data_IF_023871637373
#
_entry.id   IF_023871637373
#
_cell.length_a   1.000
_cell.length_b   1.000
_cell.length_c   1.000
_cell.angle_alpha   90.00
_cell.angle_beta   90.00
_cell.angle_gamma   90.00
#
_symmetry.space_group_name_H-M   'P 1'
#
loop_
_entity.id
_entity.type
_entity.pdbx_description
1 polymer ?
#
# COMPACT_ATOMS: atom_id res chain seq x y z
N UNK A 1 15.94 12.84 10.83
CA UNK A 1 14.70 12.90 11.67
C UNK A 1 14.71 11.28 12.53
N UNK A 2 14.20 11.67 13.92
CA UNK A 2 14.29 10.26 14.23
C UNK A 2 12.56 10.02 14.55
N UNK A 3 12.06 8.87 13.90
CA UNK A 3 10.48 8.37 13.11
C UNK A 3 10.36 7.01 13.77
N UNK A 4 9.15 7.03 14.44
CA UNK A 4 9.12 5.92 14.95
C UNK A 4 7.64 5.42 13.74
N UNK A 5 7.79 4.42 13.44
CA UNK A 5 6.57 3.96 12.75
C UNK A 5 5.94 2.35 13.28
N UNK A 6 4.43 2.84 13.87
CA UNK A 6 4.10 1.93 14.48
C UNK A 6 2.67 1.28 13.86
N UNK A 7 3.05 0.17 13.95
CA UNK A 7 1.66 -0.76 13.13
C UNK A 7 0.55 -2.03 14.54
N UNK A 8 -0.01 -2.37 14.34
CA UNK A 8 -0.63 -3.14 15.04
C UNK A 8 0.03 -4.70 15.50
N UNK A 9 0.90 -4.87 14.53
CA UNK A 9 1.85 -6.18 14.36
C UNK A 9 2.98 -5.94 13.06
N UNK A 10 4.00 -6.54 12.97
CA UNK A 10 4.77 -6.79 12.73
C UNK A 10 5.27 -8.32 12.12
N UNK A 11 4.40 -9.35 12.26
CA UNK A 11 4.46 -10.54 12.57
C UNK A 11 3.69 -11.12 10.85
N UNK A 12 3.92 -10.43 10.40
CA UNK A 12 2.88 -11.44 8.45
C UNK A 12 3.17 -10.23 7.60
N UNK A 13 3.20 -10.82 6.65
CA UNK A 13 3.77 -10.24 5.16
C UNK A 13 2.01 -9.64 4.72
N UNK A 14 1.44 -8.52 5.23
CA UNK A 14 0.21 -8.01 4.44
C UNK A 14 0.90 -6.87 4.38
N UNK A 15 -0.59 -6.01 3.53
CA UNK A 15 -0.24 -4.93 3.39
C UNK A 15 0.22 -3.84 3.71
N UNK A 16 0.10 -3.38 5.09
CA UNK A 16 0.36 -2.35 5.89
C UNK A 16 1.75 -2.42 6.70
N UNK A 17 1.92 -4.07 7.21
CA UNK A 17 3.29 -4.05 7.15
C UNK A 17 4.39 -4.27 6.07
N UNK A 18 4.05 -4.38 5.18
CA UNK A 18 5.27 -4.29 3.97
C UNK A 18 5.17 -2.92 3.18
N UNK A 19 3.69 -2.18 3.85
CA UNK A 19 4.27 -0.91 3.79
C UNK A 19 5.26 0.21 4.81
N UNK A 20 5.03 -0.53 5.68
CA UNK A 20 5.76 0.18 6.87
C UNK A 20 7.19 -0.20 6.53
N UNK A 21 7.90 -1.60 6.44
CA UNK A 21 9.27 -2.28 5.84
C UNK A 21 9.31 -1.30 4.26
N UNK A 22 8.71 -0.95 3.64
CA UNK A 22 9.24 -0.30 2.11
C UNK A 22 9.64 1.16 2.58
N UNK A 23 8.99 2.13 3.25
CA UNK A 23 8.89 3.08 3.77
C UNK A 23 10.13 3.42 4.82
N UNK A 24 10.12 2.41 5.75
CA UNK A 24 10.98 2.07 6.87
C UNK A 24 12.28 2.02 5.93
N UNK A 25 13.34 1.15 4.91
CA UNK A 25 13.81 0.94 4.19
C UNK A 25 14.48 2.67 3.33
N UNK A 26 13.71 2.84 2.91
CA UNK A 26 13.55 4.25 2.26
C UNK A 26 14.22 5.30 3.04
N UNK A 27 13.30 5.47 3.89
CA UNK A 27 13.36 6.28 5.63
C UNK A 27 14.77 6.39 5.64
N UNK A 28 15.46 5.30 6.12
CA UNK A 28 16.76 4.95 6.46
C UNK A 28 18.06 5.08 5.28
N UNK A 29 17.49 4.81 3.89
CA UNK A 29 18.46 5.70 2.88
C UNK A 29 18.64 6.25 2.72
N UNK A 30 17.80 7.28 3.36
CA UNK A 30 17.93 8.87 3.21
C UNK A 30 18.32 9.53 4.74
N UNK A 31 19.12 8.56 5.38
CA UNK A 31 19.88 8.80 6.68
C UNK A 31 18.90 9.27 8.01
N UNK A 32 17.02 8.92 7.73
CA UNK A 32 17.07 8.77 8.97
C UNK A 32 17.00 7.88 10.01
N UNK A 33 17.02 8.28 11.14
CA UNK A 33 17.07 7.31 12.38
C UNK A 33 15.29 6.63 12.09
N UNK A 34 15.21 5.35 12.41
CA UNK A 34 13.91 5.17 11.55
C UNK A 34 13.52 3.61 12.31
N UNK A 35 12.33 4.17 13.50
CA UNK A 35 12.63 2.69 14.35
C UNK A 35 10.97 2.12 13.97
N UNK A 36 10.72 0.72 13.55
CA UNK A 36 9.81 0.23 13.67
C UNK A 36 9.14 -0.27 14.95
N UNK A 37 7.44 -0.16 15.02
CA UNK A 37 7.22 -0.79 16.41
C UNK A 37 5.51 -1.54 16.19
N UNK A 38 5.83 -2.39 17.41
CA UNK A 38 4.38 -3.27 17.11
C UNK A 38 4.05 -3.77 18.34
N UNK A 39 3.00 -4.26 18.91
CA UNK A 39 2.96 -5.20 19.95
C UNK A 39 3.19 -6.30 19.77
N UNK A 40 2.91 -6.48 18.53
CA UNK A 40 2.83 -8.39 18.35
C UNK A 40 3.76 -8.26 16.97
N UNK A 41 5.30 -9.14 17.05
CA UNK A 41 6.56 -9.20 16.68
C UNK A 41 6.19 -10.85 15.62
N UNK A 42 7.26 -10.85 15.21
CA UNK A 42 6.96 -12.23 14.20
C UNK A 42 7.89 -12.49 13.01
N UNK A 43 8.02 -13.49 12.50
CA UNK A 43 9.05 -13.68 11.04
C UNK A 43 9.25 -12.46 10.40
N UNK A 44 8.45 -11.62 10.19
CA UNK A 44 9.05 -10.43 9.53
C UNK A 44 9.30 -9.34 10.21
N UNK A 45 9.30 -9.43 11.80
CA UNK A 45 10.16 -8.46 12.51
C UNK A 45 11.77 -9.09 12.61
N UNK A 46 11.51 -10.13 12.14
CA UNK A 46 13.43 -10.72 12.13
C UNK A 46 13.94 -10.30 11.55
N UNK A 47 12.99 -10.87 9.97
CA UNK A 47 13.82 -10.49 8.63
C UNK A 47 14.19 -9.50 8.49
N UNK A 48 13.34 -8.13 8.88
CA UNK A 48 13.37 -6.82 8.84
C UNK A 48 14.56 -6.22 9.94
N UNK A 49 14.93 -7.07 11.05
CA UNK A 49 15.72 -6.76 12.01
C UNK A 49 17.73 -7.19 11.48
N UNK A 50 17.37 -8.33 11.11
CA UNK A 50 18.65 -9.75 10.61
C UNK A 50 19.30 -9.10 9.14
N UNK A 51 17.93 -9.01 8.43
CA UNK A 51 18.47 -8.72 6.74
C UNK A 51 18.56 -7.46 6.20
N UNK A 52 17.62 -6.37 7.12
CA UNK A 52 17.51 -5.48 6.62
C UNK A 52 18.21 -4.39 7.36
N UNK A 53 18.71 -4.46 8.22
CA UNK A 53 19.13 -3.82 9.57
C UNK A 53 18.53 -2.74 10.20
N UNK A 54 16.84 -2.77 10.18
CA UNK A 54 16.24 -2.01 10.33
C UNK A 54 15.84 -2.19 12.05
N UNK A 55 15.76 -1.48 12.31
CA UNK A 55 15.28 -1.02 14.17
C UNK A 55 14.05 -1.72 14.33
N UNK A 56 13.70 -2.64 15.08
CA UNK A 56 12.46 -3.36 14.91
C UNK A 56 12.15 -3.55 16.65
N UNK A 57 11.78 -2.95 17.27
CA UNK A 57 11.11 -3.51 18.96
C UNK A 57 9.76 -3.14 19.35
N UNK A 58 9.70 -4.19 20.69
CA UNK A 58 7.92 -3.87 21.35
C UNK A 58 7.87 -2.35 22.17
N UNK A 59 7.19 -1.95 21.71
CA UNK A 59 6.45 -0.27 22.45
C UNK A 59 7.30 0.15 24.05
N UNK A 60 7.79 -0.63 24.41
CA UNK A 60 8.26 -0.76 25.97
C UNK A 60 9.68 -0.70 25.76
N UNK A 61 10.46 -1.04 24.78
CA UNK A 61 11.87 -0.94 24.46
C UNK A 61 12.20 0.23 23.57
N UNK A 62 11.43 1.10 23.23
CA UNK A 62 11.61 2.45 21.94
C UNK A 62 12.10 3.22 23.22
N UNK A 63 12.94 3.51 21.91
CA UNK A 63 14.51 4.20 22.49
C UNK A 63 14.07 5.90 23.16
N UNK A 64 14.64 6.65 22.73
CA UNK A 64 14.81 8.52 23.48
C UNK A 64 13.59 8.92 22.40
N UNK A 65 13.36 10.39 22.76
CA UNK A 65 12.03 10.68 21.74
C UNK A 65 12.42 10.77 20.39
N UNK A 66 11.38 10.54 19.78
CA UNK A 66 11.39 10.97 18.22
C UNK A 66 11.27 12.36 18.01
N UNK A 67 11.47 12.56 16.71
CA UNK A 67 10.85 13.90 16.17
C UNK A 67 9.26 13.66 15.80
N UNK A 68 8.79 12.43 15.25
CA UNK A 68 7.99 12.34 14.53
C UNK A 68 7.29 10.81 14.76
N UNK A 69 5.77 10.30 15.24
CA UNK A 69 5.09 8.86 14.93
C UNK A 69 4.48 9.06 13.81
N UNK A 70 4.70 8.30 13.33
CA UNK A 70 3.65 7.58 12.48
C UNK A 70 2.86 6.15 12.65
N UNK A 71 1.64 6.60 12.58
CA UNK A 71 0.77 5.49 12.99
C UNK A 71 -0.07 5.12 12.30
N UNK A 72 0.16 3.77 11.48
CA UNK A 72 -0.78 3.17 10.42
C UNK A 72 -1.72 2.61 10.85
N UNK A 73 -2.37 2.66 12.08
CA UNK A 73 -3.59 2.65 12.86
C UNK A 73 -4.02 3.09 13.92
N UNK A 74 -4.69 3.15 15.05
CA UNK A 74 -5.09 3.67 15.91
C UNK A 74 -4.16 2.62 17.35
N UNK A 75 -3.75 1.52 17.52
CA UNK A 75 -3.82 0.77 18.49
C UNK A 75 -2.75 1.08 19.43
N UNK A 76 -1.66 1.70 18.70
CA UNK A 76 -0.65 2.17 19.76
C UNK A 76 -0.59 3.73 19.93
N UNK A 77 -1.92 4.58 19.66
CA UNK A 77 -1.81 5.89 19.44
C UNK A 77 -1.93 6.20 20.81
N UNK A 78 -2.91 5.52 21.82
CA UNK A 78 -2.79 6.39 23.54
C UNK A 78 -1.49 5.98 24.00
N UNK A 79 -0.66 5.01 24.04
CA UNK A 79 0.55 4.60 24.42
C UNK A 79 1.45 5.56 24.09
N UNK A 80 1.71 5.61 23.04
CA UNK A 80 2.79 6.65 22.28
C UNK A 80 2.62 7.72 22.88
N UNK A 81 1.14 8.29 23.04
CA UNK A 81 1.11 9.98 23.51
C UNK A 81 1.33 9.86 24.99
N UNK A 82 0.59 8.88 25.51
CA UNK A 82 0.96 9.02 27.30
C UNK A 82 2.83 8.68 27.23
N UNK A 83 3.69 8.07 26.63
CA UNK A 83 5.01 7.83 26.20
C UNK A 83 5.83 9.13 26.00
N UNK A 84 5.37 9.98 24.89
CA UNK A 84 5.69 10.93 24.40
C UNK A 84 4.47 12.49 24.13
N UNK A 85 4.67 12.49 25.01
CA UNK A 85 3.28 13.45 25.12
C UNK A 85 3.13 15.01 23.64
N UNK A 86 4.60 15.14 23.80
CA UNK A 86 5.12 16.41 23.00
C UNK A 86 4.93 15.66 21.56
N UNK A 87 5.50 14.74 21.64
CA UNK A 87 5.44 13.99 19.59
C UNK A 87 4.26 14.58 18.86
N UNK A 88 4.67 15.38 17.43
CA UNK A 88 3.27 14.93 16.60
C UNK A 88 3.51 13.85 16.02
N UNK A 89 2.14 13.53 16.07
CA UNK A 89 1.81 12.16 14.81
C UNK A 89 0.88 12.32 13.67
N UNK A 90 1.66 11.54 12.54
CA UNK A 90 0.57 11.24 11.56
C UNK A 90 0.15 9.79 11.89
N UNK A 91 -1.38 10.08 11.75
CA UNK A 91 -2.43 8.74 11.45
C UNK A 91 -2.64 8.36 9.83
N UNK A 92 -1.85 7.14 9.04
CA UNK A 92 -2.02 6.86 7.70
C UNK A 92 -3.41 5.70 8.09
N UNK A 93 -4.50 5.72 7.47
CA UNK A 93 -5.45 5.09 7.23
C UNK A 93 -5.38 3.85 5.85
N UNK A 94 -4.92 2.76 6.47
CA UNK A 94 -4.99 1.21 5.60
C UNK A 94 -6.17 1.37 4.81
N UNK A 95 -6.95 0.69 6.25
CA UNK A 95 -8.20 -0.19 6.50
C UNK A 95 -9.86 0.85 6.09
N UNK A 96 -10.63 -0.06 6.47
CA UNK A 96 -11.98 0.33 6.43
C UNK A 96 -11.74 2.05 8.41
N UNK A 97 -12.75 2.95 7.15
CA UNK A 97 -12.78 3.81 8.26
C UNK A 97 -13.75 3.23 9.18
N UNK A 98 -13.69 2.99 10.61
CA UNK A 98 -15.09 2.94 11.06
C UNK A 98 -16.30 4.26 10.98
N UNK A 99 -17.89 4.06 11.51
CA UNK A 99 -18.67 4.91 11.39
C UNK A 99 -18.85 5.85 12.75
N UNK A 100 -18.03 5.28 13.64
CA UNK A 100 -17.98 5.59 15.44
C UNK A 100 -16.28 6.22 15.26
N UNK A 101 -15.36 6.33 14.36
CA UNK A 101 -14.02 6.32 14.31
C UNK A 101 -14.25 8.00 15.16
N UNK A 102 -13.03 8.09 15.88
CA UNK A 102 -12.79 9.53 16.49
C UNK A 102 -11.42 9.27 17.00
N UNK A 103 -10.17 10.61 16.53
CA UNK A 103 -8.91 10.48 17.18
C UNK A 103 -8.70 10.43 18.90
N UNK A 104 -8.46 9.71 19.20
CA UNK A 104 -8.02 9.30 20.82
C UNK A 104 -7.35 10.25 21.59
N UNK A 105 -6.03 10.80 20.78
CA UNK A 105 -5.31 11.50 21.68
C UNK A 105 -5.27 12.99 20.78
N UNK A 106 -4.90 14.46 21.37
CA UNK A 106 -4.57 15.49 20.53
C UNK A 106 -3.35 15.56 19.37
N UNK A 107 -1.98 14.65 20.18
CA UNK A 107 -1.00 14.16 19.26
C UNK A 107 -1.32 14.05 18.15
N UNK A 108 -2.29 13.73 17.52
CA UNK A 108 -2.59 13.20 15.98
C UNK A 108 -3.29 14.67 15.44
N UNK A 109 -1.82 15.00 15.01
CA UNK A 109 -2.07 16.96 14.87
C UNK A 109 -2.19 16.59 12.92
N UNK A 110 -2.15 15.23 12.25
CA UNK A 110 -2.77 15.32 11.31
C UNK A 110 -2.75 13.66 10.75
N UNK A 111 -3.81 13.45 9.59
CA UNK A 111 -4.34 11.96 9.26
C UNK A 111 -4.44 12.32 7.48
N UNK A 112 -3.72 10.86 6.92
CA UNK A 112 -4.19 10.85 5.61
C UNK A 112 -4.18 9.34 5.74
N UNK A 113 -5.14 9.15 4.16
CA UNK A 113 -5.69 7.73 3.57
C UNK A 113 -5.07 7.40 2.89
N UNK A 114 -4.87 5.83 2.20
CA UNK A 114 -3.96 5.85 0.65
C UNK A 114 -5.41 5.94 -0.49
N UNK A 115 -6.07 6.56 -0.38
CA UNK A 115 -6.98 7.33 -1.33
C UNK A 115 -8.22 8.03 -0.71
N UNK A 116 -8.65 8.93 -2.13
CA UNK A 116 -9.42 10.28 -1.98
C UNK A 116 -10.74 9.60 -1.20
N UNK A 117 -11.00 8.33 -1.32
CA UNK A 117 -12.08 8.63 -1.22
C UNK A 117 -12.29 7.74 0.48
N UNK A 118 -10.82 7.43 1.46
CA UNK A 118 -10.41 7.46 2.56
C UNK A 118 -10.51 8.63 2.86
N UNK A 119 -9.93 9.51 2.43
CA UNK A 119 -9.58 11.12 3.22
C UNK A 119 -10.78 11.74 3.28
N UNK A 120 -11.76 11.60 2.22
CA UNK A 120 -13.45 11.91 2.31
C UNK A 120 -13.82 11.63 3.60
N UNK A 121 -14.56 10.58 3.90
CA UNK A 121 -14.39 9.79 4.93
C UNK A 121 -13.56 10.03 6.34
N UNK A 122 -12.82 10.43 6.69
CA UNK A 122 -11.88 10.72 7.95
C UNK A 122 -12.57 12.58 7.55
N UNK A 123 -12.55 13.38 6.33
CA UNK A 123 -12.79 14.50 6.74
C UNK A 123 -14.32 14.45 7.25
N UNK A 124 -15.15 13.84 6.60
CA UNK A 124 -16.81 13.73 6.67
C UNK A 124 -16.76 13.06 8.61
N UNK A 125 -16.33 12.70 8.85
CA UNK A 125 -15.81 12.13 10.29
C UNK A 125 -14.89 13.30 11.41
N UNK A 126 -14.32 14.23 11.22
CA UNK A 126 -13.53 14.64 11.82
C UNK A 126 -13.97 16.18 11.78
N UNK A 127 -14.37 16.60 10.24
CA UNK A 127 -14.26 17.94 10.37
C UNK A 127 -13.56 18.26 9.93
N UNK A 128 -12.19 17.85 9.49
CA UNK A 128 -10.75 18.68 9.28
C UNK A 128 -10.31 17.71 7.99
N UNK A 129 -9.75 18.36 7.03
CA UNK A 129 -9.45 17.81 5.58
C UNK A 129 -8.23 17.23 6.28
N UNK A 130 -7.91 15.99 5.86
CA UNK A 130 -6.80 15.06 5.74
C UNK A 130 -5.72 15.54 5.18
N UNK A 131 -4.32 15.47 5.10
CA UNK A 131 -3.55 15.65 4.25
C UNK A 131 -3.30 15.44 2.82
N UNK A 132 -2.28 15.21 1.84
CA UNK A 132 -2.48 14.69 0.55
C UNK A 132 -2.99 12.66 0.49
N UNK A 133 -3.21 12.67 -0.30
CA UNK A 133 -3.43 10.96 -0.49
C UNK A 133 -2.08 10.14 -0.42
N UNK A 134 -1.54 9.70 0.83
CA UNK A 134 -0.14 9.33 0.58
C UNK A 134 -0.52 7.55 0.45
N UNK A 135 -0.35 7.26 -1.16
CA UNK A 135 -1.51 6.06 -1.65
C UNK A 135 -0.26 4.76 -1.02
N UNK A 136 -0.50 3.99 -1.82
CA UNK A 136 1.24 2.57 -2.14
C UNK A 136 1.96 3.10 -2.88
N UNK A 137 2.84 2.70 -2.20
CA UNK A 137 4.20 2.71 -3.08
C UNK A 137 4.56 0.96 -3.12
N UNK A 138 5.57 0.89 -4.33
CA UNK A 138 6.19 -0.24 -4.59
C UNK A 138 7.51 0.08 -4.16
N UNK A 139 8.63 -0.82 -3.23
CA UNK A 139 10.19 -0.75 -3.70
C UNK A 139 10.56 -1.49 -4.70
N UNK A 140 11.08 -0.59 -5.72
CA UNK A 140 11.14 -1.02 -6.92
C UNK A 140 12.95 -1.72 -6.82
N UNK A 141 13.45 -1.42 -5.90
CA UNK A 141 14.99 -2.45 -5.12
C UNK A 141 15.10 -3.64 -5.00
N UNK A 142 13.83 -4.32 -5.15
CA UNK A 142 13.56 -5.31 -4.15
C UNK A 142 13.16 -6.36 -5.64
N UNK A 143 13.32 -6.18 -6.61
CA UNK A 143 12.94 -6.79 -7.82
C UNK A 143 13.23 -5.69 -9.03
N UNK A 144 13.54 -6.59 -9.97
CA UNK A 144 14.26 -6.48 -11.40
C UNK A 144 12.66 -6.35 -12.26
N UNK A 145 12.33 -5.59 -13.17
CA UNK A 145 11.17 -5.78 -13.93
C UNK A 145 11.30 -7.50 -14.75
N UNK A 146 10.04 -7.70 -15.61
CA UNK A 146 10.37 -8.60 -16.66
C UNK A 146 11.17 -8.62 -17.27
N UNK A 147 12.07 -10.05 -17.35
CA UNK A 147 13.33 -9.73 -18.63
C UNK A 147 13.33 -10.05 -20.01
N UNK A 148 11.93 -10.60 -20.08
CA UNK A 148 11.52 -11.11 -21.61
C UNK A 148 10.28 -9.65 -21.78
N UNK A 149 10.25 -9.28 -23.17
CA UNK A 149 9.12 -8.73 -23.48
C UNK A 149 7.51 -9.21 -22.97
N UNK A 150 6.64 -8.95 -23.21
CA UNK A 150 5.31 -8.97 -23.29
C UNK A 150 5.13 -9.62 -24.55
N UNK A 151 4.45 -11.33 -24.51
CA UNK A 151 4.19 -11.47 -25.84
C UNK A 151 2.86 -10.99 -26.28
N UNK A 152 2.90 -10.99 -28.04
CA UNK A 152 1.61 -10.51 -28.82
C UNK A 152 0.59 -11.15 -28.07
N UNK A 153 0.36 -12.42 -28.19
CA UNK A 153 -0.44 -12.93 -27.17
C UNK A 153 -0.53 -13.62 -25.75
N UNK A 154 -1.19 -13.74 -25.01
CA UNK A 154 -1.25 -13.64 -23.61
C UNK A 154 -1.34 -15.16 -23.39
N UNK A 155 -0.78 -16.36 -22.58
CA UNK A 155 -0.69 -16.91 -22.24
C UNK A 155 -0.89 -17.56 -21.09
N UNK A 156 -0.01 -16.91 -19.77
CA UNK A 156 0.08 -16.72 -18.40
C UNK A 156 -0.80 -15.68 -17.47
N UNK A 157 -1.96 -16.00 -16.82
CA UNK A 157 -3.20 -15.69 -16.02
C UNK A 157 -2.56 -15.85 -15.02
N UNK A 158 -2.03 -14.40 -14.09
CA UNK A 158 -2.15 -14.81 -12.53
C UNK A 158 -3.06 -14.02 -11.66
N UNK A 159 -3.90 -14.76 -10.84
CA UNK A 159 -4.86 -14.08 -10.14
C UNK A 159 -4.15 -14.41 -8.67
N UNK A 160 -4.43 -12.89 -7.88
CA UNK A 160 -3.64 -12.19 -6.67
C UNK A 160 -4.91 -11.99 -5.89
N UNK A 161 -5.01 -12.99 -4.51
CA UNK A 161 -6.40 -12.79 -3.50
C UNK A 161 -6.05 -12.92 -1.92
N UNK A 162 -6.79 -11.60 -1.69
CA UNK A 162 -5.91 -11.62 -0.07
C UNK A 162 -7.83 -11.27 0.72
N UNK A 163 -8.87 -11.70 0.06
CA UNK A 163 -10.36 -11.22 0.56
C UNK A 163 -10.73 -12.54 0.55
N UNK A 164 -11.50 -12.89 1.86
CA UNK A 164 -12.93 -13.88 2.57
C UNK A 164 -13.40 -14.32 1.46
N UNK A 165 -14.42 -13.66 0.67
CA UNK A 165 -15.05 -13.37 -0.43
C UNK A 165 -14.24 -14.30 -1.72
N UNK A 166 -13.18 -14.25 -1.94
CA UNK A 166 -12.57 -14.78 -3.45
C UNK A 166 -13.05 -16.32 -3.81
N UNK A 167 -13.52 -16.86 -3.37
CA UNK A 167 -14.03 -18.02 -4.41
C UNK A 167 -14.79 -17.77 -5.95
N UNK A 168 -15.65 -16.54 -5.61
CA UNK A 168 -16.58 -16.45 -7.23
C UNK A 168 -15.60 -15.79 -8.34
N UNK A 169 -14.61 -15.13 -7.88
CA UNK A 169 -13.14 -14.46 -8.89
C UNK A 169 -12.81 -15.17 -8.81
N UNK A 170 -12.29 -16.47 -8.56
CA UNK A 170 -11.32 -17.81 -9.38
C UNK A 170 -12.11 -18.53 -9.96
N UNK A 171 -13.66 -18.59 -9.56
CA UNK A 171 -14.53 -19.59 -10.13
C UNK A 171 -14.67 -18.97 -11.96
N UNK A 172 -14.83 -17.48 -11.78
CA UNK A 172 -15.05 -16.56 -13.05
C UNK A 172 -13.83 -16.26 -13.75
N UNK A 173 -12.35 -16.17 -13.17
CA UNK A 173 -11.07 -16.23 -13.31
C UNK A 173 -10.98 -17.53 -13.98
N UNK A 174 -11.12 -18.75 -13.67
CA UNK A 174 -10.87 -20.52 -14.03
C UNK A 174 -11.60 -20.49 -15.43
N UNK A 175 -12.96 -20.12 -15.59
CA UNK A 175 -13.93 -20.43 -16.86
C UNK A 175 -13.45 -19.71 -17.62
N UNK A 176 -13.29 -17.61 -17.40
CA UNK A 176 -11.96 -16.56 -18.67
C UNK A 176 -11.39 -17.44 -19.48
N UNK A 177 -10.26 -18.33 -18.64
CA UNK A 177 -8.91 -18.60 -19.08
C UNK A 177 -8.79 -19.56 -19.54
N UNK A 178 -10.06 -20.39 -19.59
CA UNK A 178 -10.25 -21.95 -20.20
C UNK A 178 -10.79 -21.01 -21.38
N UNK A 179 -11.83 -20.08 -21.34
CA UNK A 179 -12.50 -19.85 -22.77
C UNK A 179 -11.33 -19.18 -23.92
N UNK A 180 -10.79 -18.26 -22.97
CA UNK A 180 -9.44 -17.46 -23.46
C UNK A 180 -8.10 -18.34 -23.97
N UNK A 181 -7.78 -19.41 -23.53
CA UNK A 181 -6.62 -20.72 -23.53
C UNK A 181 -5.68 -19.92 -22.77
N UNK A 182 -5.64 -19.23 -21.36
CA UNK A 182 -4.93 -19.29 -20.76
C UNK A 182 -4.65 -19.90 -20.16
N UNK A 183 -3.71 -19.96 -19.29
CA UNK A 183 -3.22 -21.06 -18.27
C UNK A 183 -3.22 -20.43 -16.93
N UNK A 184 -4.28 -20.36 -15.88
CA UNK A 184 -4.40 -19.63 -14.72
C UNK A 184 -3.35 -20.17 -13.28
N UNK A 185 -2.82 -19.20 -12.71
CA UNK A 185 -2.19 -19.80 -11.53
C UNK A 185 -2.81 -18.51 -10.53
N UNK A 186 -3.29 -19.19 -9.69
CA UNK A 186 -3.67 -17.68 -8.61
C UNK A 186 -2.86 -18.49 -6.93
N UNK A 187 -2.44 -16.84 -6.50
CA UNK A 187 -1.53 -16.34 -5.25
C UNK A 187 -2.18 -16.07 -4.54
N UNK A 188 -2.09 -16.47 -2.94
CA UNK A 188 -2.34 -15.36 -1.75
C UNK A 188 -3.01 -16.08 -0.85
N UNK A 189 -2.87 -16.02 0.50
CA UNK A 189 -3.49 -16.62 1.98
C UNK A 189 -5.37 -17.45 1.57
N UNK A 190 -5.79 -16.73 0.48
CA UNK A 190 -7.04 -17.21 0.18
C UNK A 190 -6.83 -18.38 -0.74
N UNK A 191 -5.88 -18.54 -1.55
CA UNK A 191 -5.61 -19.35 -2.32
C UNK A 191 -4.90 -20.62 -2.07
N UNK A 192 -4.30 -20.74 -0.56
CA UNK A 192 -3.77 -21.62 0.43
C UNK A 192 -2.00 -22.21 -0.69
N UNK A 193 -1.77 -20.45 -1.34
CA UNK A 193 -0.54 -20.37 -2.14
C UNK A 193 0.63 -19.04 -1.58
N UNK A 194 0.74 -19.32 -0.36
CA UNK A 194 1.85 -17.75 -0.06
C UNK A 194 2.96 -17.52 -1.03
N UNK A 195 3.10 -16.22 -1.25
CA UNK A 195 4.62 -15.77 -2.34
C UNK A 195 5.00 -14.87 -1.29
N UNK A 196 6.97 -15.09 -0.84
CA UNK A 196 7.22 -14.06 -0.12
C UNK A 196 7.44 -12.78 -1.19
N UNK A 197 7.74 -12.63 -2.64
CA UNK A 197 8.01 -11.91 -3.21
C UNK A 197 7.28 -11.78 -4.41
N UNK A 198 5.98 -11.03 -4.07
CA UNK A 198 4.88 -11.15 -6.04
C UNK A 198 5.63 -10.73 -6.96
N UNK A 199 6.49 -9.51 -6.63
CA UNK A 199 7.12 -9.16 -7.94
C UNK A 199 7.60 -10.02 -8.69
N UNK A 200 8.65 -10.99 -8.03
CA UNK A 200 9.46 -11.91 -8.50
C UNK A 200 8.52 -13.42 -8.91
N UNK A 201 7.54 -13.63 -8.45
CA UNK A 201 6.07 -14.41 -9.21
C UNK A 201 5.65 -13.51 -10.59
N UNK A 202 5.34 -12.45 -10.33
CA UNK A 202 4.50 -11.64 -11.28
C UNK A 202 5.52 -11.20 -12.93
N UNK A 203 6.53 -11.06 -12.60
CA UNK A 203 7.22 -11.42 -13.96
C UNK A 203 7.20 -12.29 -14.94
N UNK A 204 6.73 -13.54 -14.30
CA UNK A 204 6.43 -14.55 -15.07
C UNK A 204 5.19 -14.35 -15.57
N UNK A 205 3.98 -13.89 -15.78
CA UNK A 205 3.05 -13.81 -16.53
C UNK A 205 2.90 -12.80 -17.00
N UNK A 206 1.64 -13.13 -18.23
CA UNK A 206 1.39 -12.31 -19.19
C UNK A 206 0.23 -10.75 -18.64
N UNK A 207 -0.69 -11.34 -18.09
CA UNK A 207 -1.45 -10.82 -17.00
C UNK A 207 -1.67 -10.74 -15.71
N UNK A 208 -2.16 -9.78 -14.79
CA UNK A 208 -2.43 -10.21 -13.67
C UNK A 208 -3.74 -9.69 -13.81
N UNK A 209 -4.51 -9.97 -12.39
CA UNK A 209 -5.91 -9.50 -12.05
C UNK A 209 -5.31 -9.67 -10.33
N UNK A 210 -5.25 -8.44 -9.99
CA UNK A 210 -5.17 -8.04 -8.76
C UNK A 210 -5.60 -6.74 -8.16
N UNK A 211 -5.47 -6.50 -7.03
CA UNK A 211 -6.16 -4.46 -6.29
C UNK A 211 -5.12 -4.70 -5.69
N UNK A 212 -5.32 -3.21 -5.12
CA UNK A 212 -4.73 -2.07 -4.15
C UNK A 212 -2.87 -2.49 -4.46
N UNK A 213 -1.86 -2.98 -3.94
CA UNK A 213 -0.62 -2.67 -3.45
C UNK A 213 -0.31 -3.95 -4.29
N UNK A 214 -0.95 -5.19 -4.18
CA UNK A 214 -0.96 -6.22 -5.44
C UNK A 214 -0.84 -5.78 -6.11
N UNK A 215 -1.68 -4.98 -6.85
CA UNK A 215 -1.98 -4.46 -8.17
C UNK A 215 -0.68 -3.84 -9.07
N UNK A 216 -0.09 -2.63 -7.79
CA UNK A 216 1.20 -1.82 -8.26
C UNK A 216 2.07 -2.80 -8.18
N UNK A 217 2.21 -4.27 -7.40
CA UNK A 217 3.56 -5.07 -7.21
C UNK A 217 3.77 -5.69 -9.13
N UNK A 218 1.86 -5.98 -9.22
CA UNK A 218 2.42 -6.70 -10.66
C UNK A 218 2.30 -6.15 -11.82
N UNK A 219 2.00 -4.89 -11.66
CA UNK A 219 2.16 -3.74 -12.84
C UNK A 219 3.83 -2.79 -12.88
N UNK A 220 4.10 -3.13 -11.72
CA UNK A 220 5.78 -3.02 -11.77
C UNK A 220 6.48 -3.64 -11.82
N UNK A 221 6.19 -5.31 -11.52
CA UNK A 221 6.61 -6.13 -12.30
C UNK A 221 6.88 -6.40 -13.79
N UNK A 222 5.83 -5.71 -14.84
CA UNK A 222 5.97 -6.05 -15.97
C UNK A 222 4.67 -6.79 -16.41
N UNK A 223 3.95 -6.89 -15.79
CA UNK A 223 2.24 -7.86 -16.35
C UNK A 223 1.26 -6.80 -16.64
N UNK A 224 0.54 -6.95 -17.77
CA UNK A 224 -0.73 -6.48 -17.94
C UNK A 224 -1.26 -6.64 -16.64
N UNK A 225 -2.34 -5.39 -16.27
CA UNK A 225 -2.60 -5.46 -15.42
C UNK A 225 -4.30 -5.21 -15.24
N UNK A 226 -5.29 -6.20 -14.99
CA UNK A 226 -6.74 -5.82 -14.87
C UNK A 226 -6.86 -5.82 -13.59
N UNK A 227 -7.27 -4.40 -12.67
CA UNK A 227 -7.65 -4.21 -11.63
C UNK A 227 -8.79 -4.83 -11.53
N UNK A 228 -9.16 -5.63 -10.26
CA UNK A 228 -10.46 -6.55 -9.76
C UNK A 228 -10.07 -7.16 -8.73
N UNK A 229 -11.04 -7.38 -7.73
CA UNK A 229 -11.34 -8.13 -6.91
C UNK A 229 -12.86 -8.80 -7.06
N UNK A 230 -13.47 -9.38 -5.77
CA UNK A 230 -15.08 -9.91 -5.55
C UNK A 230 -16.24 -8.70 -5.82
N UNK A 231 -15.69 -7.39 -5.66
CA UNK A 231 -16.70 -6.20 -5.52
C UNK A 231 -16.72 -5.55 -7.05
N UNK A 232 -15.78 -6.12 -7.94
CA UNK A 232 -16.15 -5.16 -9.17
C UNK A 232 -14.86 -5.81 -9.85
N UNK A 233 -14.86 -4.96 -11.23
CA UNK A 233 -13.49 -5.33 -12.30
C UNK A 233 -13.43 -3.83 -12.54
N UNK A 234 -12.01 -3.08 -12.97
CA UNK A 234 -11.62 -2.29 -13.86
C UNK A 234 -11.82 -2.83 -15.29
N UNK A 235 -10.22 -1.78 -16.42
CA UNK A 235 -10.35 -2.25 -17.14
C UNK A 235 -8.61 -2.32 -17.36
N UNK A 236 -8.02 -2.52 -18.38
CA UNK A 236 -6.69 -2.87 -18.86
C UNK A 236 -5.94 -1.83 -18.50
N UNK A 237 -5.60 -1.49 -17.48
CA UNK A 237 -4.43 -0.56 -17.01
C UNK A 237 -3.62 -0.13 -18.66
N UNK A 238 -3.58 0.87 -18.98
CA UNK A 238 -2.54 1.98 -20.12
C UNK A 238 -2.38 2.99 -19.35
N UNK A 239 -1.56 3.25 -20.51
CA UNK A 239 -0.53 5.06 -19.85
C UNK A 239 -1.81 6.08 -19.52
N UNK A 240 -3.02 5.88 -20.51
CA UNK A 240 -4.18 7.08 -20.65
C UNK A 240 -4.81 6.61 -19.11
N UNK A 241 -4.99 5.49 -18.76
CA UNK A 241 -6.08 5.39 -17.94
C UNK A 241 -5.33 5.30 -16.60
N UNK A 242 -3.78 5.13 -16.41
CA UNK A 242 -3.03 4.85 -15.22
C UNK A 242 -3.04 5.77 -14.15
N UNK A 243 -3.07 6.64 -14.17
CA UNK A 243 -3.71 8.25 -13.42
C UNK A 243 -4.58 8.01 -12.55
N UNK A 244 -5.61 7.01 -13.30
CA UNK A 244 -6.99 7.25 -12.76
C UNK A 244 -7.01 6.26 -11.64
N UNK A 245 -6.21 4.65 -12.17
CA UNK A 245 -6.29 3.88 -11.15
C UNK A 245 -5.14 4.23 -10.04
N UNK A 246 -3.88 4.85 -10.33
CA UNK A 246 -3.13 5.23 -9.17
C UNK A 246 -3.83 5.99 -8.33
N UNK A 247 -4.59 7.01 -8.31
CA UNK A 247 -5.13 7.87 -7.55
C UNK A 247 -6.59 7.29 -6.64
N UNK A 248 -7.44 6.13 -7.62
CA UNK A 248 -7.89 5.32 -6.59
C UNK A 248 -7.24 4.12 -6.08
N UNK A 249 -5.79 4.09 -6.10
CA UNK A 249 -5.04 2.65 -5.46
C UNK A 249 -5.44 1.15 -5.98
N UNK A 250 -5.83 1.27 -7.34
CA UNK A 250 -6.52 0.33 -8.17
C UNK A 250 -7.27 -0.58 -7.30
N UNK A 251 -8.51 -0.02 -6.31
CA UNK A 251 -9.16 -0.46 -5.43
C UNK A 251 -10.52 -0.48 -5.91
N UNK A 252 -11.30 -0.58 -4.73
CA UNK A 252 -12.86 -0.34 -5.57
C UNK A 252 -13.61 0.46 -5.90
N UNK A 253 -13.00 1.51 -5.59
CA UNK A 253 -13.54 2.93 -6.55
C UNK A 253 -12.96 2.75 -7.83
N UNK A 254 -12.26 2.69 -8.37
CA UNK A 254 -11.46 2.69 -10.01
C UNK A 254 -12.43 1.14 -10.43
N UNK A 255 -13.78 0.19 -9.80
CA UNK A 255 -14.07 -0.45 -11.17
C UNK A 255 -15.15 0.41 -11.40
N UNK A 256 -15.37 0.26 -13.23
CA UNK A 256 -16.36 0.63 -13.77
C UNK A 256 -17.22 -0.34 -14.46
N UNK A 257 -17.52 -2.04 -13.89
CA UNK A 257 -18.02 -2.97 -14.22
C UNK A 257 -18.09 -4.07 -13.35
N UNK A 258 -19.15 -4.72 -12.86
CA UNK A 258 -19.53 -5.54 -12.18
C UNK A 258 -18.94 -6.89 -12.49
N UNK A 259 -18.08 -7.95 -11.43
CA UNK A 259 -17.76 -8.77 -11.91
C UNK A 259 -18.54 -10.18 -12.20
N UNK A 260 -18.42 -10.21 -13.72
CA UNK A 260 -19.45 -11.37 -14.37
C UNK A 260 -18.14 -11.59 -15.31
N UNK A 261 -18.53 -12.77 -16.06
CA UNK A 261 -17.92 -14.13 -16.69
C UNK A 261 -17.80 -12.81 -17.98
N UNK A 262 -18.49 -12.76 -18.37
CA UNK A 262 -18.51 -11.75 -20.13
C UNK A 262 -17.57 -10.96 -20.08
N UNK A 263 -17.81 -9.38 -18.92
CA UNK A 263 -16.86 -8.50 -18.44
C UNK A 263 -15.42 -9.03 -18.69
N UNK A 264 -14.96 -10.52 -17.91
CA UNK A 264 -13.91 -10.55 -17.66
C UNK A 264 -13.27 -11.18 -19.16
N UNK A 265 -13.64 -12.05 -19.55
CA UNK A 265 -13.24 -12.35 -20.89
C UNK A 265 -13.26 -10.98 -22.01
N UNK A 266 -14.02 -10.25 -21.84
CA UNK A 266 -13.97 -9.01 -22.82
C UNK A 266 -12.97 -7.85 -22.11
N UNK A 267 -12.51 -7.93 -21.30
CA UNK A 267 -11.18 -7.29 -20.65
C UNK A 267 -10.20 -7.90 -20.86
N UNK A 268 -9.72 -9.17 -20.49
CA UNK A 268 -8.83 -9.90 -21.37
C UNK A 268 -8.87 -9.71 -22.65
N UNK A 269 -9.54 -10.15 -23.34
CA UNK A 269 -8.98 -10.03 -25.13
C UNK A 269 -9.02 -8.50 -25.16
N UNK A 270 -9.39 -7.35 -24.35
CA UNK A 270 -8.37 -6.22 -24.88
C UNK A 270 -6.56 -5.88 -24.26
N UNK A 271 -6.20 -7.38 -24.23
CA UNK A 271 -5.12 -7.15 -24.23
C UNK A 271 -4.14 -6.53 -25.33
N UNK A 272 -2.97 -5.52 -24.85
CA UNK A 272 -2.13 -5.46 -25.57
C UNK A 272 -0.74 -4.80 -25.38
N UNK A 273 0.29 -5.30 -25.24
CA UNK A 273 1.75 -6.07 -24.99
C UNK A 273 2.56 -4.52 -25.11
N UNK A 274 1.98 -3.52 -26.01
CA UNK A 274 2.69 -2.46 -26.13
C UNK A 274 2.35 -1.59 -24.94
N UNK A 275 1.30 -1.04 -24.90
CA UNK A 275 0.25 -0.53 -24.05
C UNK A 275 0.65 -1.12 -22.58
N UNK A 276 0.59 -2.46 -21.98
CA UNK A 276 0.78 -2.94 -20.85
C UNK A 276 2.32 -2.45 -20.29
N UNK A 277 3.23 -2.78 -21.38
CA UNK A 277 4.92 -2.47 -20.73
C UNK A 277 4.59 -0.46 -21.03
N UNK A 278 4.46 0.08 -21.89
CA UNK A 278 4.19 1.72 -21.25
C UNK A 278 3.39 1.88 -20.05
N UNK A 279 2.50 1.11 -19.52
CA UNK A 279 2.24 1.37 -18.40
C UNK A 279 2.70 1.25 -17.55
N UNK A 280 3.58 -0.14 -17.37
CA UNK A 280 4.44 -0.31 -16.36
C UNK A 280 5.23 0.21 -16.36
N UNK A 281 6.19 0.89 -17.65
CA UNK A 281 7.13 1.91 -17.16
C UNK A 281 6.63 3.34 -16.56
N UNK A 282 5.82 3.53 -16.88
CA UNK A 282 5.02 5.10 -16.43
C UNK A 282 4.89 4.47 -14.79
N UNK A 283 4.09 3.91 -14.26
CA UNK A 283 3.96 2.96 -12.91
C UNK A 283 5.32 3.32 -12.32
N UNK A 284 6.43 2.85 -12.91
CA UNK A 284 7.55 2.65 -11.94
C UNK A 284 8.31 4.10 -11.61
N UNK A 285 7.96 4.84 -12.36
CA UNK A 285 8.14 6.31 -12.08
C UNK A 285 7.46 7.20 -11.56
N UNK A 286 6.46 6.87 -10.81
CA UNK A 286 5.30 7.63 -10.16
C UNK A 286 5.04 6.79 -9.06
N UNK A 287 5.55 5.20 -8.70
CA UNK A 287 5.37 4.71 -7.43
C UNK A 287 6.54 4.37 -6.39
N UNK A 288 7.49 4.51 -7.62
CA UNK A 288 8.67 3.92 -6.53
C UNK A 288 8.78 4.46 -5.10
N UNK A 289 8.90 3.90 -3.95
CA UNK A 289 8.71 4.25 -2.35
C UNK A 289 10.57 4.96 -2.24
N UNK A 290 11.46 4.54 -2.88
CA UNK A 290 12.92 5.01 -2.61
C UNK A 290 13.03 6.65 -3.33
N UNK A 291 12.01 7.31 -4.10
CA UNK A 291 12.28 7.86 -4.86
C UNK A 291 11.04 8.75 -4.61
N UNK A 292 10.16 8.60 -5.09
CA UNK A 292 8.52 9.08 -5.19
C UNK A 292 7.93 9.33 -4.07
N UNK A 293 7.48 8.28 -3.09
CA UNK A 293 7.01 7.71 -1.68
C UNK A 293 7.82 8.27 -0.79
N UNK A 294 9.27 8.35 -0.60
CA UNK A 294 9.66 8.92 0.73
C UNK A 294 9.60 9.64 1.18
N UNK A 295 9.43 10.91 -0.67
CA UNK A 295 9.78 12.15 -0.70
C UNK A 295 8.40 13.10 -0.03
N UNK A 296 7.18 12.30 -0.51
CA UNK A 296 5.63 12.63 -0.43
C UNK A 296 5.45 12.38 1.16
N UNK A 297 6.32 11.25 1.82
CA UNK A 297 6.05 11.20 3.23
C UNK A 297 7.28 12.17 3.91
N UNK A 298 7.87 12.66 3.88
CA UNK A 298 9.26 13.56 4.49
C UNK A 298 8.30 15.12 4.45
N UNK A 299 7.72 15.49 2.86
CA UNK A 299 7.10 16.76 2.76
C UNK A 299 6.00 16.74 3.83
N UNK A 300 5.06 15.66 4.63
CA UNK A 300 3.83 15.58 5.31
C UNK A 300 4.64 15.74 6.81
N UNK A 301 5.64 14.69 7.41
CA UNK A 301 6.52 14.88 8.69
C UNK A 301 6.88 16.53 8.42
N UNK A 302 7.80 16.92 7.44
CA UNK A 302 8.25 18.54 7.96
C UNK A 302 7.19 19.22 8.18
N UNK A 303 5.98 19.38 7.48
CA UNK A 303 4.67 19.99 7.81
C UNK A 303 4.31 19.96 9.03
N UNK A 304 4.47 18.85 9.66
CA UNK A 304 4.15 18.44 11.22
C UNK A 304 4.63 18.89 12.37
N UNK A 305 6.63 19.04 11.33
CA UNK A 305 7.44 19.45 12.81
C UNK A 305 7.33 21.49 12.54
N UNK A 306 6.89 21.81 11.48
CA UNK A 306 6.51 23.32 11.00
C UNK A 306 5.20 23.65 11.35
N UNK A 307 4.39 23.13 11.64
CA UNK A 307 2.67 22.95 12.15
C UNK A 307 2.92 23.14 13.90
N UNK A 308 4.16 23.10 14.39
CA UNK A 308 4.36 22.82 15.78
C UNK A 308 4.95 24.40 16.38
N UNK A 309 6.13 24.70 15.68
CA UNK A 309 6.33 25.93 15.64
C UNK A 309 5.15 26.86 15.52
N UNK A 310 4.48 26.83 15.16
CA UNK A 310 3.12 28.25 14.71
C UNK A 310 2.07 28.25 16.04
N UNK A 311 2.12 27.33 16.29
CA UNK A 311 1.04 27.32 17.68
C UNK A 311 2.28 28.12 18.93
N UNK A 312 1.82 29.11 19.20
CA UNK A 312 2.41 30.36 20.22
C UNK A 312 2.23 29.84 21.56
N UNK A 313 3.00 29.15 22.37
CA UNK A 313 2.97 28.78 23.56
C UNK A 313 1.57 29.60 24.59
N UNK A 314 0.91 29.63 24.80
CA UNK A 314 0.00 30.15 25.89
C UNK A 314 0.63 30.51 27.00
N UNK A 315 0.98 31.59 26.63
CA UNK A 315 1.75 32.21 28.03
C UNK A 315 0.63 32.63 28.89
N UNK A 316 0.50 31.56 29.93
CA UNK A 316 -0.02 31.72 31.16
C UNK A 316 0.48 33.05 32.25
N UNK A 317 -0.78 33.75 32.08
CA UNK A 317 -0.43 34.83 32.86
C UNK A 317 -1.89 34.61 33.75
N UNK A 318 -1.36 33.90 35.21
CA UNK A 318 -2.09 34.18 36.46
C UNK A 318 -3.35 34.57 36.70
#
# INVERSE_FOLDING_TARGET
>A
MRIVIANERLAKRTGTELAARDLGRALKARGHDVILTAPSLGPLAEELRLDEGLQVVEPDQLGPRPDVIHLNDLCLAQDLAARFPDVPMLLQWHRFVPEDFALPVPQIARTCGVTPRMNRKIARRLGVEPEQVLGNYVDLSRFAPRSAPLPDRPRRLLLVGQQKRGRRLLVLATLAARILGLKLTAVGPRYFRRVENLPAVARDFDIAIASGRSALECLAAGCALLPGDPKGLGELVTPENLERYRSGNFSQSTFDAPLKLGVLVRRLRSYDAVSATMASQALREMADMATTGVSDFEAVYMSLLQGRRSKPVLSGSD
#
